data_IF_053551586303
#
_entry.id   IF_053551586303
#
_cell.length_a   1.000
_cell.length_b   1.000
_cell.length_c   1.000
_cell.angle_alpha   90.00
_cell.angle_beta   90.00
_cell.angle_gamma   90.00
#
_symmetry.space_group_name_H-M   'P 1'
#
loop_
_entity.id
_entity.type
_entity.pdbx_description
1 polymer ?
#
# COMPACT_ATOMS: atom_id res chain seq x y z
N UNK A 1 -20.31 -5.08 11.57
CA UNK A 1 -20.26 -4.74 10.20
C UNK A 1 -19.14 -3.63 10.19
N UNK A 2 -18.10 -4.15 9.48
CA UNK A 2 -16.47 -3.35 9.76
C UNK A 2 -16.30 -1.94 9.02
N UNK A 3 -17.48 -1.38 9.20
CA UNK A 3 -17.15 0.07 8.52
C UNK A 3 -15.69 0.57 8.42
N UNK A 4 -15.32 1.12 7.54
CA UNK A 4 -13.99 1.53 6.68
C UNK A 4 -14.23 2.68 6.07
N UNK A 5 -13.48 3.73 6.00
CA UNK A 5 -13.35 4.88 4.54
C UNK A 5 -12.17 5.15 4.24
N UNK A 6 -11.86 5.46 2.98
CA UNK A 6 -10.50 6.56 3.04
C UNK A 6 -10.66 7.83 2.86
N UNK A 7 -9.43 8.28 3.54
CA UNK A 7 -9.02 9.76 2.72
C UNK A 7 -7.97 9.99 2.55
N UNK A 8 -7.81 11.00 1.34
CA UNK A 8 -6.27 11.32 1.12
C UNK A 8 -5.73 11.61 2.10
N UNK A 9 -3.89 11.61 1.70
CA UNK A 9 -2.90 11.46 3.01
C UNK A 9 -2.89 13.18 2.81
N UNK A 10 -3.20 13.51 4.11
CA UNK A 10 -2.22 14.91 4.84
C UNK A 10 -0.84 14.61 5.39
N UNK A 11 -0.47 16.27 5.42
CA UNK A 11 1.36 16.27 6.10
C UNK A 11 1.22 15.36 7.57
N UNK A 12 -0.24 15.95 8.18
CA UNK A 12 -0.16 15.02 10.02
C UNK A 12 0.00 13.80 9.85
N UNK A 13 -0.03 12.89 8.50
CA UNK A 13 0.02 11.45 8.66
C UNK A 13 1.27 10.75 8.41
N UNK A 14 2.51 12.00 8.30
CA UNK A 14 3.87 11.40 7.98
C UNK A 14 4.06 10.38 8.79
N UNK A 15 4.47 10.88 10.46
CA UNK A 15 4.60 9.64 10.92
C UNK A 15 3.98 8.71 11.40
N UNK A 16 2.76 8.33 11.30
CA UNK A 16 1.73 7.32 10.97
C UNK A 16 2.68 6.40 9.86
N UNK A 17 2.25 6.66 8.86
CA UNK A 17 2.98 6.45 7.41
C UNK A 17 4.67 5.99 7.70
N UNK A 18 5.25 6.35 8.53
CA UNK A 18 6.65 6.05 8.59
C UNK A 18 6.12 4.20 9.60
N UNK A 19 5.61 4.54 10.55
CA UNK A 19 5.34 3.48 11.51
C UNK A 19 4.77 2.45 10.68
N UNK A 20 3.92 2.57 9.28
CA UNK A 20 3.38 1.87 9.01
C UNK A 20 4.25 1.20 7.88
N UNK A 21 5.30 1.35 7.35
CA UNK A 21 6.73 1.15 6.62
C UNK A 21 6.84 0.18 7.42
N UNK A 22 7.75 0.80 8.57
CA UNK A 22 8.28 0.16 9.61
C UNK A 22 7.76 -1.55 9.36
N UNK A 23 6.92 -1.24 10.00
CA UNK A 23 5.95 -2.81 10.44
C UNK A 23 5.89 -3.57 8.81
N UNK A 24 5.32 -2.66 7.78
CA UNK A 24 6.27 -3.61 6.73
C UNK A 24 7.02 -4.46 6.50
N UNK A 25 8.10 -2.95 6.79
CA UNK A 25 9.52 -4.30 6.45
C UNK A 25 9.70 -5.17 7.35
N UNK A 26 9.60 -5.17 8.55
CA UNK A 26 9.34 -5.92 9.76
C UNK A 26 8.65 -7.33 9.70
N UNK A 27 7.75 -7.53 8.92
CA UNK A 27 7.15 -8.53 8.27
C UNK A 27 7.24 -9.13 7.24
N UNK A 28 7.91 -10.76 7.56
CA UNK A 28 8.20 -11.61 6.59
C UNK A 28 7.55 -11.35 5.22
N UNK A 29 8.21 -11.72 4.15
CA UNK A 29 7.26 -11.59 2.90
C UNK A 29 6.64 -10.93 2.23
N UNK A 30 7.00 -9.40 2.58
CA UNK A 30 5.52 -8.28 2.46
C UNK A 30 6.33 -7.56 1.73
N UNK A 31 8.01 -7.18 1.35
CA UNK A 31 8.43 -6.46 0.73
C UNK A 31 9.03 -7.23 -0.62
N UNK A 32 9.24 -6.53 -1.84
CA UNK A 32 9.72 -7.53 -3.03
C UNK A 32 11.01 -7.21 -3.18
N UNK A 33 11.75 -5.38 -2.42
CA UNK A 33 13.08 -5.32 -2.82
C UNK A 33 13.41 -5.87 -1.97
N UNK A 34 13.30 -6.06 -0.67
CA UNK A 34 14.22 -6.28 0.33
C UNK A 34 15.12 -4.81 0.50
N UNK A 35 14.83 -3.96 0.79
CA UNK A 35 15.14 -2.86 1.03
C UNK A 35 15.38 -2.57 2.24
N UNK A 36 16.24 -1.81 2.85
CA UNK A 36 16.61 -1.29 4.68
C UNK A 36 15.10 -0.23 4.51
N UNK A 37 14.65 0.00 6.11
CA UNK A 37 14.04 1.31 6.65
C UNK A 37 14.61 2.04 6.25
N UNK A 38 14.22 3.07 4.92
CA UNK A 38 15.18 4.41 5.16
C UNK A 38 15.13 5.00 6.35
N UNK A 39 15.97 6.32 6.45
CA UNK A 39 15.53 7.75 8.17
C UNK A 39 14.24 8.02 7.68
N UNK A 40 13.60 8.02 8.95
CA UNK A 40 12.55 9.34 9.06
C UNK A 40 12.60 10.25 7.73
N UNK A 41 13.55 11.25 7.71
CA UNK A 41 13.45 12.48 7.09
C UNK A 41 13.20 11.84 5.46
N UNK A 42 13.75 10.77 4.81
CA UNK A 42 13.84 10.58 3.63
C UNK A 42 12.47 10.30 3.49
N UNK A 43 11.59 8.95 4.11
CA UNK A 43 10.72 9.14 4.29
C UNK A 43 9.67 10.28 4.20
N UNK A 44 10.22 11.20 4.89
CA UNK A 44 9.41 12.57 5.05
C UNK A 44 8.91 13.28 3.65
N UNK A 45 10.48 13.10 3.10
CA UNK A 45 11.12 13.92 1.61
C UNK A 45 9.99 13.21 0.88
N UNK A 46 9.97 11.81 0.72
CA UNK A 46 8.53 11.24 -0.42
C UNK A 46 7.75 11.41 -0.26
N UNK A 47 6.93 11.54 1.24
CA UNK A 47 5.21 12.05 1.27
C UNK A 47 5.19 13.49 0.94
N UNK A 48 6.14 14.43 1.21
CA UNK A 48 5.99 15.90 1.10
C UNK A 48 6.21 15.75 -0.58
N UNK A 49 6.86 15.28 -1.22
CA UNK A 49 7.08 15.13 -3.21
C UNK A 49 5.74 14.94 -3.08
N UNK A 50 5.14 13.88 -3.10
CA UNK A 50 3.85 13.57 -3.29
C UNK A 50 2.41 14.04 -2.99
N UNK A 51 2.83 15.37 -1.93
CA UNK A 51 1.83 15.98 -1.92
C UNK A 51 1.89 17.23 -2.69
N UNK A 52 3.19 17.56 -2.73
CA UNK A 52 3.06 18.84 -3.42
C UNK A 52 3.68 19.03 -4.51
N UNK A 53 4.61 18.00 -5.00
CA UNK A 53 4.83 17.81 -6.06
C UNK A 53 4.65 16.40 -7.18
N UNK A 54 3.34 16.52 -7.42
CA UNK A 54 2.54 15.22 -7.52
C UNK A 54 3.10 14.74 -9.17
N UNK A 55 3.55 15.84 -10.20
CA UNK A 55 3.42 15.95 -11.20
C UNK A 55 4.96 14.71 -11.40
N UNK A 56 5.70 14.86 -10.53
CA UNK A 56 7.22 13.97 -10.30
C UNK A 56 6.89 12.92 -9.88
N UNK A 57 6.23 12.58 -8.97
CA UNK A 57 6.23 11.39 -8.04
C UNK A 57 5.26 10.30 -8.88
N UNK A 58 5.88 8.96 -8.51
CA UNK A 58 5.50 7.85 -9.01
C UNK A 58 3.77 7.63 -8.24
N UNK A 59 3.56 7.77 -7.43
CA UNK A 59 2.25 7.72 -7.13
C UNK A 59 0.81 8.70 -7.14
N UNK A 60 -0.10 8.17 -7.46
CA UNK A 60 -1.13 8.78 -8.03
C UNK A 60 -2.01 9.72 -7.29
N UNK A 61 -2.78 8.77 -6.60
CA UNK A 61 -3.43 8.53 -5.30
C UNK A 61 -3.13 8.06 -3.64
N UNK A 62 -3.05 8.59 -3.07
CA UNK A 62 -2.54 8.11 -1.78
C UNK A 62 -3.65 8.02 -1.10
N UNK A 63 -4.55 7.07 0.04
CA UNK A 63 -4.83 7.42 0.57
C UNK A 63 -5.07 6.76 2.38
N UNK A 64 -5.40 7.65 3.72
CA UNK A 64 -5.59 6.26 4.75
C UNK A 64 -6.81 5.82 4.74
N UNK A 65 -6.61 4.60 5.66
CA UNK A 65 -7.70 4.07 5.97
C UNK A 65 -8.18 3.90 7.64
N UNK A 66 -9.54 4.16 7.46
CA UNK A 66 -9.71 4.94 8.43
C UNK A 66 -11.33 4.10 9.29
N UNK A 67 -11.72 4.15 10.42
CA UNK A 67 -12.71 3.50 10.67
C UNK A 67 -13.77 4.94 11.26
N UNK A 68 -14.89 4.47 11.53
CA UNK A 68 -16.03 5.14 11.65
C UNK A 68 -15.66 6.06 13.52
N UNK A 69 -14.52 5.64 14.26
CA UNK A 69 -13.92 6.77 15.26
C UNK A 69 -12.90 7.39 14.62
N UNK A 70 -12.49 7.48 13.35
CA UNK A 70 -11.38 8.02 13.27
C UNK A 70 -10.04 7.22 13.35
N UNK A 71 -9.95 6.72 13.69
CA UNK A 71 -8.88 5.58 14.26
C UNK A 71 -8.33 5.63 13.01
N UNK A 72 -6.95 5.38 12.69
CA UNK A 72 -6.16 4.83 11.49
C UNK A 72 -5.99 3.27 11.50
N UNK A 73 -6.19 2.35 10.35
CA UNK A 73 -6.42 1.48 10.18
C UNK A 73 -5.08 0.74 9.29
N UNK A 74 -4.44 1.82 8.21
CA UNK A 74 -3.53 1.88 7.36
C UNK A 74 -3.58 2.63 6.56
N UNK A 75 -2.93 2.21 4.91
CA UNK A 75 -3.02 2.93 3.90
C UNK A 75 -3.01 2.35 2.60
N UNK A 76 -3.52 2.67 1.73
CA UNK A 76 -3.90 2.67 -0.12
C UNK A 76 -3.34 3.44 -0.96
N UNK A 77 -2.64 3.15 -2.03
CA UNK A 77 -2.40 3.95 -2.75
C UNK A 77 -2.53 3.05 -4.20
N UNK A 78 -2.53 4.15 -5.06
CA UNK A 78 -2.32 3.71 -6.37
C UNK A 78 -1.47 4.33 -7.26
N UNK A 79 -0.59 3.82 -7.84
CA UNK A 79 0.17 4.82 -8.81
C UNK A 79 -0.14 4.83 -10.44
N UNK A 80 0.94 5.67 -10.98
CA UNK A 80 0.53 6.11 -11.73
C UNK A 80 0.51 4.89 -13.13
N UNK A 81 0.99 4.35 -13.08
CA UNK A 81 1.42 3.04 -14.04
C UNK A 81 0.22 1.95 -13.27
N UNK A 82 -1.05 2.19 -12.63
CA UNK A 82 -2.06 1.29 -12.24
C UNK A 82 -1.68 0.16 -11.50
N UNK A 83 -0.78 0.27 -10.81
CA UNK A 83 -0.03 -0.27 -9.92
C UNK A 83 -0.98 -0.32 -8.35
N UNK A 84 -1.46 -0.96 -7.71
CA UNK A 84 -2.34 -0.47 -6.37
C UNK A 84 -1.69 -1.11 -4.69
N UNK A 85 -1.22 -0.91 -3.85
CA UNK A 85 -0.97 -0.99 -2.97
C UNK A 85 -1.84 -1.15 -1.49
N UNK A 86 -1.37 -1.76 -0.86
CA UNK A 86 -2.27 -1.61 0.59
C UNK A 86 -1.99 -2.05 1.94
N UNK A 87 -2.44 -2.00 2.97
CA UNK A 87 -1.36 -2.10 4.20
C UNK A 87 -2.87 -1.93 4.97
N UNK A 88 -2.46 -3.11 5.93
CA UNK A 88 -3.60 -2.88 7.08
C UNK A 88 -2.15 -3.50 8.20
N UNK A 89 -2.73 -2.53 9.53
CA UNK A 89 -1.87 -2.95 11.01
C UNK A 89 -2.09 -3.93 10.72
N UNK A 90 -1.76 -4.44 12.03
CA UNK A 90 -1.75 -6.23 12.73
C UNK A 90 -2.96 -6.15 12.98
N UNK A 91 -3.46 -4.92 13.94
CA UNK A 91 -4.08 -4.57 14.91
C UNK A 91 -5.31 -5.00 14.69
N UNK A 92 -5.64 -4.73 13.36
CA UNK A 92 -7.00 -4.50 12.52
C UNK A 92 -6.93 -5.28 11.59
N UNK A 93 -5.95 -6.40 11.07
CA UNK A 93 -5.93 -7.44 10.19
C UNK A 93 -6.81 -8.40 10.71
N UNK A 94 -7.85 -9.52 9.68
CA UNK A 94 -8.46 -9.95 9.79
C UNK A 94 -9.93 -9.58 9.97
N UNK A 95 -10.46 -8.73 9.44
CA UNK A 95 -11.82 -7.62 10.03
C UNK A 95 -12.10 -7.51 8.31
N UNK A 96 -11.87 -7.26 7.69
CA UNK A 96 -12.29 -7.61 6.19
C UNK A 96 -11.45 -5.70 5.41
N UNK A 97 -11.24 -4.93 6.05
CA UNK A 97 -10.84 -3.76 5.81
C UNK A 97 -10.22 -3.57 4.74
N UNK A 98 -9.14 -4.25 4.46
CA UNK A 98 -8.25 -4.45 3.21
C UNK A 98 -8.65 -4.81 2.04
N UNK A 99 -10.08 -5.71 1.97
CA UNK A 99 -10.63 -5.41 1.01
C UNK A 99 -11.57 -4.31 0.76
N UNK A 100 -12.31 -3.61 1.67
CA UNK A 100 -13.30 -2.70 1.52
C UNK A 100 -11.94 -1.25 1.25
N UNK A 101 -11.43 -1.35 1.74
CA UNK A 101 -10.55 0.21 1.76
C UNK A 101 -9.88 0.14 0.23
N UNK A 102 -9.40 -1.17 -0.56
CA UNK A 102 -8.85 -1.14 -1.75
C UNK A 102 -9.93 -1.61 -2.89
N UNK A 103 -11.47 -1.61 -2.58
CA UNK A 103 -12.35 -1.74 -3.21
C UNK A 103 -12.86 -0.24 -3.64
N UNK A 104 -13.07 0.70 -2.49
CA UNK A 104 -13.31 2.03 -2.66
C UNK A 104 -12.17 2.95 -3.00
N UNK A 105 -10.90 2.29 -3.33
CA UNK A 105 -9.58 3.08 -4.22
C UNK A 105 -9.90 3.04 -5.43
N UNK A 106 -10.32 1.45 -5.79
CA UNK A 106 -10.33 1.66 -7.08
C UNK A 106 -12.02 2.18 -7.84
N UNK A 107 -12.58 2.10 -6.89
CA UNK A 107 -14.03 2.69 -7.42
C UNK A 107 -14.25 4.43 -7.86
N UNK A 108 -12.80 4.92 -6.65
CA UNK A 108 -12.91 6.08 -6.76
C UNK A 108 -11.61 6.85 -7.66
N UNK A 109 -11.42 5.56 -8.06
CA UNK A 109 -9.73 5.18 -9.05
C UNK A 109 -10.05 4.54 -10.50
N UNK A 110 -11.00 4.90 -11.05
CA UNK A 110 -11.35 3.70 -12.31
C UNK A 110 -10.36 3.76 -13.45
N UNK A 111 -9.91 2.42 -13.89
CA UNK A 111 -9.18 1.88 -14.65
C UNK A 111 -9.11 0.70 -15.63
N UNK A 112 -8.58 0.59 -16.65
CA UNK A 112 -9.15 -0.18 -17.79
C UNK A 112 -8.20 -0.98 -16.96
N UNK A 113 -6.81 -1.01 -16.26
CA UNK A 113 -6.56 -2.39 -16.44
C UNK A 113 -5.89 -2.00 -14.58
N UNK A 114 -5.70 -2.93 -13.52
CA UNK A 114 -4.79 -2.87 -12.20
C UNK A 114 -4.15 -3.44 -12.40
N UNK A 115 -2.97 -3.55 -11.44
CA UNK A 115 -1.46 -4.39 -11.19
C UNK A 115 -1.55 -4.58 -9.97
N UNK A 116 -1.08 -5.53 -9.21
CA UNK A 116 -0.66 -5.91 -8.01
C UNK A 116 0.52 -6.46 -7.90
N UNK A 117 1.58 -6.12 -7.09
CA UNK A 117 2.75 -7.04 -7.35
C UNK A 117 3.20 -7.26 -5.81
N UNK A 118 2.79 -9.01 -5.89
CA UNK A 118 2.91 -9.27 -4.72
C UNK A 118 4.32 -10.32 -3.95
N UNK A 119 4.61 -10.40 -3.25
CA UNK A 119 5.77 -11.07 -2.92
C UNK A 119 5.47 -13.25 -2.90
N UNK A 120 5.85 -13.84 -3.90
CA UNK A 120 5.44 -14.81 -4.23
C UNK A 120 5.39 -15.77 -2.72
N UNK A 121 6.31 -15.37 -1.63
CA UNK A 121 5.80 -16.41 -0.33
C UNK A 121 4.81 -15.55 0.39
N UNK A 122 4.41 -15.07 -0.22
CA UNK A 122 3.06 -13.81 1.10
C UNK A 122 1.63 -14.25 0.35
N UNK A 123 1.27 -15.76 0.92
CA UNK A 123 -0.02 -16.52 0.82
C UNK A 123 -1.19 -15.92 0.80
N UNK A 124 -1.36 -15.09 1.98
CA UNK A 124 -2.14 -14.23 2.27
C UNK A 124 -2.40 -13.59 1.43
N UNK A 125 -1.65 -12.27 0.93
CA UNK A 125 -1.79 -11.50 -0.12
C UNK A 125 -2.05 -12.59 -1.43
N UNK A 126 -1.58 -13.04 -1.82
CA UNK A 126 -1.39 -13.10 -2.81
C UNK A 126 -3.32 -14.06 -3.42
N UNK A 127 -3.58 -14.75 -1.75
CA UNK A 127 -5.18 -14.96 -1.75
C UNK A 127 -6.16 -13.95 -1.76
N UNK A 128 -5.75 -13.12 -1.24
CA UNK A 128 -6.94 -11.71 -1.30
C UNK A 128 -6.69 -10.89 -2.49
N UNK A 129 -5.84 -11.03 -3.25
CA UNK A 129 -5.87 -10.46 -4.52
C UNK A 129 -6.87 -11.31 -5.41
N UNK A 130 -6.35 -12.16 -5.47
CA UNK A 130 -7.09 -13.91 -6.11
C UNK A 130 -8.45 -13.72 -5.65
N UNK A 131 -9.08 -13.55 -4.41
CA UNK A 131 -10.34 -13.06 -4.18
C UNK A 131 -11.29 -12.01 -4.55
N UNK A 132 -9.88 -10.56 -5.33
CA UNK A 132 -10.44 -9.13 -5.71
C UNK A 132 -10.28 -9.62 -7.30
N UNK A 133 -10.34 -10.91 -7.85
CA UNK A 133 -10.63 -10.89 -9.11
C UNK A 133 -9.37 -10.74 -9.95
N UNK A 134 -8.27 -10.52 -9.12
CA UNK A 134 -6.97 -10.55 -10.20
C UNK A 134 -6.05 -11.53 -10.40
N UNK A 135 -5.75 -12.13 -11.68
CA UNK A 135 -4.98 -13.04 -12.41
C UNK A 135 -3.57 -12.83 -12.73
N UNK A 136 -2.87 -14.27 -12.25
CA UNK A 136 -1.41 -13.86 -12.69
C UNK A 136 -1.15 -13.97 -13.60
N UNK A 137 -0.55 -13.25 -14.02
CA UNK A 137 -0.03 -12.42 -15.68
C UNK A 137 1.62 -12.93 -15.80
N UNK A 138 2.28 -12.29 -14.87
CA UNK A 138 3.90 -12.18 -15.11
C UNK A 138 4.62 -12.93 -13.97
N UNK A 139 5.69 -13.35 -14.02
CA UNK A 139 6.52 -13.48 -12.99
C UNK A 139 7.78 -12.41 -13.19
N UNK A 140 8.26 -12.10 -11.89
CA UNK A 140 9.54 -11.78 -11.49
C UNK A 140 11.09 -11.87 -11.27
N UNK A 141 11.70 -11.93 -11.97
CA UNK A 141 13.07 -12.95 -12.01
C UNK A 141 14.19 -11.85 -11.40
N UNK A 142 14.90 -12.21 -10.48
CA UNK A 142 15.71 -11.17 -9.33
C UNK A 142 17.54 -12.03 -9.44
N UNK A 143 18.11 -11.46 -10.22
CA UNK A 143 19.76 -11.90 -10.01
C UNK A 143 20.62 -10.82 -9.14
N UNK A 144 21.17 -11.66 -8.15
CA UNK A 144 21.88 -10.46 -6.88
C UNK A 144 23.32 -10.89 -7.45
N UNK A 145 24.70 -9.89 -7.80
CA UNK A 145 25.35 -9.89 -8.47
C UNK A 145 26.07 -10.09 -7.36
N UNK A 146 27.27 -10.72 -6.42
CA UNK A 146 28.27 -10.23 -5.85
C UNK A 146 29.53 -9.74 -6.31
N UNK A 147 30.01 -8.94 -5.72
CA UNK A 147 30.81 -7.95 -6.08
C UNK A 147 32.18 -8.28 -5.40
#
# INVERSE_FOLDING_TARGET
MNGCKIRLVEEEDIPILYEHLKEFLDTPNTSITGNPLPPFEDSKKFVMKYLYENENHEYDKWYMVINDEDEILGNVYINKKNTIAYQITKKYQKHGFGETSVKLMMKKNPRKVYIAIVNINNESSIEFIKKLEFKEKAFIFEKTNDS
#
